data_IF_670572980194
#
_entry.id   IF_670572980194
#
_cell.length_a   1.000
_cell.length_b   1.000
_cell.length_c   1.000
_cell.angle_alpha   90.00
_cell.angle_beta   90.00
_cell.angle_gamma   90.00
#
_symmetry.space_group_name_H-M   'P 1'
#
loop_
_entity.id
_entity.type
_entity.pdbx_description
1 polymer ?
#
# COMPACT_ATOMS: atom_id res chain seq x y z
N UNK A 1 6.91 -7.97 -33.35
CA UNK A 1 7.61 -7.29 -31.81
C UNK A 1 6.70 -7.62 -30.91
N UNK A 2 6.88 -8.76 -29.71
CA UNK A 2 5.62 -8.69 -28.56
C UNK A 2 5.71 -7.74 -27.90
N UNK A 3 4.73 -7.19 -27.04
CA UNK A 3 4.50 -5.98 -26.17
C UNK A 3 4.05 -6.74 -24.75
N UNK A 4 4.58 -6.37 -24.11
CA UNK A 4 4.30 -6.73 -22.31
C UNK A 4 3.63 -5.52 -22.33
N UNK A 5 1.99 -5.82 -21.81
CA UNK A 5 1.11 -4.84 -20.75
C UNK A 5 1.24 -5.59 -19.43
N UNK A 6 0.99 -4.64 -18.20
CA UNK A 6 0.40 -4.65 -16.98
C UNK A 6 -1.19 -4.45 -17.10
N UNK A 7 -2.10 -5.36 -16.80
CA UNK A 7 -3.67 -4.82 -16.61
C UNK A 7 -3.69 -5.49 -14.42
N UNK A 8 -4.78 -4.69 -14.55
CA UNK A 8 -5.10 -5.02 -13.13
C UNK A 8 -4.22 -4.50 -12.03
N UNK A 9 -3.55 -3.37 -12.47
CA UNK A 9 -2.67 -2.62 -11.09
C UNK A 9 -3.46 -1.25 -10.87
N UNK A 10 -3.42 -1.72 -9.51
CA UNK A 10 -3.64 -0.23 -8.34
C UNK A 10 -2.59 0.45 -7.77
N UNK A 11 -2.65 2.01 -7.92
CA UNK A 11 -2.27 2.46 -7.27
C UNK A 11 -2.43 3.71 -6.31
N UNK A 12 -1.88 4.53 -5.30
CA UNK A 12 -2.21 5.38 -4.45
C UNK A 12 -2.52 6.62 -5.75
N UNK A 13 -3.34 7.72 -5.45
CA UNK A 13 -3.03 8.84 -5.95
C UNK A 13 -1.86 9.53 -6.44
N UNK A 14 -1.17 9.62 -5.48
CA UNK A 14 0.34 9.89 -5.07
C UNK A 14 1.11 9.15 -5.61
N UNK A 15 1.10 8.09 -6.71
CA UNK A 15 1.60 7.60 -7.41
C UNK A 15 2.52 5.72 -6.58
N UNK A 16 2.22 5.70 -5.42
CA UNK A 16 3.09 5.08 -4.65
C UNK A 16 2.14 3.73 -5.24
N UNK A 17 2.84 2.27 -5.57
CA UNK A 17 1.97 0.90 -5.29
C UNK A 17 2.07 -0.16 -4.10
N UNK A 18 2.81 0.75 -3.42
CA UNK A 18 2.67 0.19 -1.31
C UNK A 18 1.96 0.96 -0.98
N UNK A 19 1.50 0.77 0.49
CA UNK A 19 1.24 1.88 1.76
C UNK A 19 2.39 1.90 2.57
N UNK A 20 2.40 2.69 3.62
CA UNK A 20 3.56 3.09 4.43
C UNK A 20 3.69 1.65 4.82
N UNK A 21 5.30 1.57 5.13
CA UNK A 21 5.85 0.16 5.54
C UNK A 21 5.29 -1.24 5.21
N UNK A 22 4.52 -1.45 4.07
CA UNK A 22 3.89 -2.61 3.37
C UNK A 22 5.28 -3.18 2.97
N UNK A 23 5.58 -4.50 3.53
CA UNK A 23 6.38 -5.50 3.18
C UNK A 23 6.59 -6.83 3.61
N UNK A 24 7.16 -7.53 3.47
CA UNK A 24 7.20 -8.87 3.60
C UNK A 24 7.06 -9.27 5.57
N UNK A 25 7.59 -8.18 6.28
CA UNK A 25 7.22 -8.33 7.54
C UNK A 25 6.00 -7.65 8.06
N UNK A 26 5.29 -6.87 7.35
CA UNK A 26 4.52 -5.92 7.46
C UNK A 26 3.20 -5.97 6.30
N UNK A 27 2.81 -7.28 5.97
CA UNK A 27 2.25 -7.17 4.28
C UNK A 27 0.79 -6.55 4.24
N UNK A 28 0.06 -6.07 5.33
CA UNK A 28 -0.60 -4.87 5.50
C UNK A 28 -0.28 -3.20 5.28
N UNK A 29 0.87 -3.49 5.66
CA UNK A 29 1.60 -1.79 5.75
C UNK A 29 1.34 -1.22 7.04
N UNK A 30 1.99 -0.40 7.41
CA UNK A 30 1.75 0.80 8.75
C UNK A 30 0.33 1.01 8.81
N UNK A 31 0.16 1.08 10.60
CA UNK A 31 -1.38 1.22 10.42
C UNK A 31 -1.90 2.56 10.72
N UNK A 32 -2.62 2.78 9.51
CA UNK A 32 -3.08 4.36 9.08
C UNK A 32 -2.72 5.55 10.56
N UNK A 33 -2.43 6.19 10.65
CA UNK A 33 -2.52 7.30 11.70
C UNK A 33 -3.95 7.43 12.29
N UNK A 34 -4.94 7.03 11.62
CA UNK A 34 -6.72 7.27 12.08
C UNK A 34 -6.60 5.89 13.05
N UNK A 35 -5.98 4.53 12.45
CA UNK A 35 -6.07 3.34 13.29
C UNK A 35 -4.62 3.68 15.25
N UNK A 36 -4.33 4.15 14.80
CA UNK A 36 -3.75 4.58 16.35
C UNK A 36 -4.32 5.68 16.85
N UNK A 37 -4.88 6.54 16.66
CA UNK A 37 -6.09 7.37 17.35
C UNK A 37 -7.19 6.95 17.98
N UNK A 38 -7.14 5.70 17.33
CA UNK A 38 -8.79 4.95 17.88
C UNK A 38 -8.86 4.01 18.54
N UNK A 39 -7.18 3.50 18.74
CA UNK A 39 -6.41 2.33 19.86
C UNK A 39 -6.60 3.26 20.98
N UNK A 40 -7.59 3.82 22.02
CA UNK A 40 -7.50 4.01 23.32
C UNK A 40 -6.29 3.42 24.01
N UNK A 41 -4.91 3.93 23.78
CA UNK A 41 -4.18 3.73 24.89
C UNK A 41 -4.04 4.83 25.54
#
# INVERSE_FOLDING_TARGET
MTKLRVHNFAILLDGYGAGSNQGSDNPLGGTFPWSAANRGE
#
